data_IF_502092829451
#
_entry.id   IF_502092829451
#
_cell.length_a   1.000
_cell.length_b   1.000
_cell.length_c   1.000
_cell.angle_alpha   90.00
_cell.angle_beta   90.00
_cell.angle_gamma   90.00
#
_symmetry.space_group_name_H-M   'P 1'
#
loop_
_entity.id
_entity.type
_entity.pdbx_description
1 polymer ?
#
# COMPACT_ATOMS: atom_id res chain seq x y z
N UNK A 1 -17.99 -24.16 -5.47
CA UNK A 1 -17.75 -24.56 -6.70
C UNK A 1 -16.57 -24.40 -6.86
N UNK A 2 -15.38 -25.39 -7.35
CA UNK A 2 -13.72 -25.41 -7.06
C UNK A 2 -13.37 -24.31 -7.95
N UNK A 3 -13.17 -22.65 -8.06
CA UNK A 3 -13.10 -21.49 -8.74
C UNK A 3 -10.99 -21.66 -8.71
N UNK A 4 -11.16 -22.46 -10.36
CA UNK A 4 -9.81 -22.17 -10.92
C UNK A 4 -9.18 -20.98 -10.51
N UNK A 5 -7.65 -20.52 -9.81
CA UNK A 5 -7.64 -19.02 -9.37
C UNK A 5 -7.57 -18.37 -10.83
N UNK A 6 -8.42 -17.02 -10.03
CA UNK A 6 -8.55 -15.72 -10.61
C UNK A 6 -8.14 -15.90 -12.36
N UNK A 7 -7.09 -15.82 -12.31
CA UNK A 7 -5.93 -15.51 -12.75
C UNK A 7 -4.70 -16.55 -13.76
N UNK A 8 -5.64 -17.73 -13.13
CA UNK A 8 -4.82 -19.26 -13.49
C UNK A 8 -4.34 -19.11 -15.37
N UNK A 9 -5.18 -18.60 -15.94
CA UNK A 9 -5.29 -18.50 -17.35
C UNK A 9 -4.20 -17.68 -17.62
N UNK A 10 -4.01 -16.08 -17.21
CA UNK A 10 -3.10 -15.19 -17.34
C UNK A 10 -1.63 -15.78 -16.89
N UNK A 11 -1.31 -16.43 -16.51
CA UNK A 11 0.36 -17.14 -15.59
C UNK A 11 0.65 -18.12 -16.77
N UNK A 12 -0.52 -18.72 -17.77
CA UNK A 12 0.28 -19.83 -18.89
C UNK A 12 1.28 -19.52 -19.38
N UNK A 13 1.72 -18.45 -19.99
CA UNK A 13 2.65 -17.74 -20.72
C UNK A 13 2.86 -16.36 -20.77
N UNK A 14 3.47 -16.02 -19.54
CA UNK A 14 4.10 -14.94 -19.55
C UNK A 14 5.31 -13.66 -20.29
N UNK A 15 4.63 -12.82 -20.63
CA UNK A 15 5.70 -11.99 -21.57
C UNK A 15 6.11 -10.67 -21.03
N UNK A 16 6.39 -10.79 -20.11
CA UNK A 16 7.13 -9.22 -19.39
C UNK A 16 6.36 -8.69 -18.64
N UNK A 17 6.71 -7.43 -18.55
CA UNK A 17 6.50 -6.12 -17.78
C UNK A 17 5.00 -5.31 -18.59
N UNK A 18 3.95 -5.53 -17.86
CA UNK A 18 2.57 -4.73 -18.79
C UNK A 18 1.87 -6.41 -19.84
N UNK A 19 2.38 -7.50 -19.49
CA UNK A 19 1.42 -8.57 -19.70
C UNK A 19 0.41 -8.85 -19.42
N UNK A 20 -0.58 -10.08 -19.41
CA UNK A 20 -1.97 -10.39 -18.98
C UNK A 20 -2.30 -10.38 -17.68
N UNK A 21 -1.03 -10.63 -16.73
CA UNK A 21 -1.11 -10.85 -15.48
C UNK A 21 -2.35 -9.28 -14.52
N UNK A 22 -2.40 -9.74 -13.57
CA UNK A 22 -3.40 -8.60 -13.20
C UNK A 22 -2.52 -7.50 -12.63
N UNK A 23 -2.96 -5.85 -12.66
CA UNK A 23 -2.42 -5.02 -11.79
C UNK A 23 -3.20 -5.41 -10.57
N UNK A 24 -2.24 -4.54 -9.50
CA UNK A 24 -2.58 -4.74 -8.14
C UNK A 24 -3.98 -3.77 -7.76
N UNK A 25 -4.42 -2.43 -9.11
CA UNK A 25 -5.62 -2.14 -9.15
C UNK A 25 -6.68 -2.94 -10.14
N UNK A 26 -6.47 -3.77 -10.68
CA UNK A 26 -7.33 -4.83 -11.36
C UNK A 26 -7.98 -5.82 -10.25
N UNK A 27 -6.49 -6.09 -9.52
CA UNK A 27 -7.08 -7.45 -8.03
C UNK A 27 -8.27 -6.20 -7.42
N UNK A 28 -8.03 -5.62 -6.65
CA UNK A 28 -9.01 -4.53 -5.80
C UNK A 28 -10.41 -4.12 -6.15
N UNK A 29 -10.40 -4.07 -7.60
CA UNK A 29 -11.71 -4.09 -8.74
C UNK A 29 -12.45 -5.28 -9.10
N UNK A 30 -11.42 -6.17 -9.05
CA UNK A 30 -12.13 -7.64 -9.27
C UNK A 30 -12.29 -8.31 -7.97
N UNK A 31 -12.08 -8.20 -6.70
CA UNK A 31 -12.44 -8.38 -5.58
C UNK A 31 -13.69 -7.39 -4.73
N UNK A 32 -14.10 -6.07 -5.67
CA UNK A 32 -14.84 -5.64 -5.63
C UNK A 32 -14.95 -4.44 -3.90
N UNK A 33 -13.37 -4.24 -3.45
CA UNK A 33 -12.83 -3.83 -2.61
C UNK A 33 -12.64 -2.49 -2.47
N UNK A 34 -12.97 -1.61 -3.30
CA UNK A 34 -13.04 -0.33 -3.63
C UNK A 34 -14.18 0.47 -2.51
N UNK A 35 -13.78 1.81 -1.60
CA UNK A 35 -14.30 1.95 -0.30
C UNK A 35 -14.61 0.84 0.40
N UNK A 36 -14.46 -0.05 0.52
CA UNK A 36 -14.59 -1.26 1.29
C UNK A 36 -13.66 -0.85 2.59
N UNK A 37 -12.89 -0.88 2.69
CA UNK A 37 -11.78 -0.74 4.23
C UNK A 37 -11.88 1.02 4.69
N UNK A 38 -13.06 1.55 4.66
CA UNK A 38 -13.13 3.20 4.96
C UNK A 38 -13.44 2.67 6.67
N UNK A 39 -12.39 3.33 7.49
CA UNK A 39 -11.95 2.92 8.80
C UNK A 39 -11.09 2.44 8.94
N UNK A 40 -10.65 1.73 8.33
CA UNK A 40 -9.72 0.61 8.45
C UNK A 40 -8.23 1.31 8.27
N UNK A 41 -7.26 1.02 9.19
CA UNK A 41 -5.95 1.46 9.02
C UNK A 41 -4.96 0.36 8.47
N UNK A 42 -4.03 0.41 7.56
CA UNK A 42 -3.20 -0.12 6.61
C UNK A 42 -1.88 0.44 7.19
N UNK A 43 -0.76 -0.48 7.30
CA UNK A 43 0.41 -0.31 7.91
C UNK A 43 1.31 -0.67 6.37
N UNK A 44 1.92 0.00 5.24
CA UNK A 44 2.83 -0.27 4.22
C UNK A 44 4.32 -0.59 5.14
N UNK A 45 5.01 -1.14 5.14
CA UNK A 45 6.57 -1.17 5.15
C UNK A 45 7.15 -0.93 3.53
N UNK A 46 8.45 -0.29 3.75
CA UNK A 46 8.86 0.17 2.65
C UNK A 46 8.51 0.84 1.42
N UNK A 47 7.22 1.65 1.92
CA UNK A 47 6.55 2.05 0.30
C UNK A 47 6.87 3.30 -0.30
N UNK A 48 8.54 3.25 -0.50
CA UNK A 48 9.09 4.36 -1.56
C UNK A 48 9.39 4.23 -2.48
N UNK A 49 9.77 2.45 -3.35
CA UNK A 49 9.88 2.12 -4.37
C UNK A 49 9.04 1.03 -4.82
N UNK A 50 8.98 0.75 -6.72
CA UNK A 50 8.74 -0.26 -6.92
C UNK A 50 7.30 -0.64 -6.44
N UNK A 51 7.06 -2.43 -6.64
CA UNK A 51 5.52 -2.83 -5.97
C UNK A 51 5.17 -2.03 -4.70
N UNK A 52 5.86 -1.40 -3.73
CA UNK A 52 5.36 -0.74 -2.60
C UNK A 52 4.65 0.34 -3.03
N UNK A 53 4.87 1.19 -3.91
CA UNK A 53 3.82 2.18 -4.44
C UNK A 53 2.80 1.74 -4.75
N UNK A 54 3.09 1.05 -5.85
CA UNK A 54 1.69 0.13 -6.31
C UNK A 54 0.77 -0.37 -5.80
N UNK A 55 1.22 -0.62 -4.56
CA UNK A 55 0.38 -1.39 -3.47
C UNK A 55 -0.16 -0.38 -2.94
N UNK A 56 0.60 0.71 -2.62
CA UNK A 56 -0.10 2.02 -1.72
C UNK A 56 -1.36 2.77 -2.90
N UNK A 57 -1.50 3.14 -3.99
CA UNK A 57 -2.19 3.48 -5.19
C UNK A 57 -3.10 2.45 -5.04
N UNK A 58 -3.17 1.28 -4.76
CA UNK A 58 -3.95 0.81 -5.07
C UNK A 58 -4.67 0.08 -3.97
N UNK A 59 -4.43 0.47 -2.84
CA UNK A 59 -4.81 0.58 -1.68
C UNK A 59 -5.80 1.52 -0.68
N UNK A 60 -5.30 2.56 -1.44
CA UNK A 60 -5.71 4.31 -1.38
C UNK A 60 -7.14 4.27 -2.19
N UNK A 61 -7.62 3.66 -2.76
CA UNK A 61 -9.03 3.35 -3.49
C UNK A 61 -10.26 2.57 -2.80
N UNK A 62 -9.41 1.68 -1.78
CA UNK A 62 -10.48 1.22 -1.21
C UNK A 62 -10.73 2.17 0.39
N UNK A 63 -10.34 3.43 0.26
CA UNK A 63 -11.21 4.24 1.72
C UNK A 63 -10.37 4.45 2.72
N UNK A 64 -9.34 2.73 2.93
CA UNK A 64 -9.08 2.93 4.23
C UNK A 64 -7.58 4.23 4.15
N UNK A 65 -7.38 4.22 5.51
CA UNK A 65 -5.62 5.03 6.26
C UNK A 65 -4.63 4.40 5.60
N UNK A 66 -3.78 4.81 5.44
CA UNK A 66 -2.19 4.76 4.58
C UNK A 66 -1.44 5.21 5.91
N UNK A 67 -0.77 4.55 6.44
CA UNK A 67 0.60 4.87 6.64
C UNK A 67 1.82 4.23 5.78
N UNK A 68 2.16 4.41 5.37
CA UNK A 68 3.73 4.42 4.39
C UNK A 68 4.87 4.33 5.46
N UNK A 69 5.48 3.90 5.36
CA UNK A 69 6.89 3.69 6.40
C UNK A 69 8.03 4.01 5.58
N UNK A 70 8.72 4.77 5.83
CA UNK A 70 10.04 5.48 5.12
C UNK A 70 11.38 5.80 6.26
N UNK A 71 12.21 5.90 5.46
CA UNK A 71 13.75 6.40 6.78
C UNK A 71 14.07 7.47 5.72
N UNK A 72 13.94 7.90 4.61
CA UNK A 72 14.05 8.69 4.08
C UNK A 72 13.05 9.82 3.58
N UNK A 73 12.51 10.58 4.51
CA UNK A 73 11.02 11.33 4.30
C UNK A 73 11.33 12.09 2.89
N UNK A 74 12.18 12.72 2.35
CA UNK A 74 12.32 13.43 1.00
C UNK A 74 12.57 12.87 0.14
N UNK A 75 12.90 11.72 -0.21
CA UNK A 75 13.07 10.54 -1.13
C UNK A 75 12.02 9.74 -1.08
N UNK A 76 10.57 9.44 -0.10
CA UNK A 76 9.30 8.90 0.07
C UNK A 76 8.14 9.99 -0.36
N UNK A 77 8.36 11.89 -0.20
CA UNK A 77 7.67 12.84 -0.59
C UNK A 77 8.12 12.72 -2.23
N UNK A 78 8.76 12.66 -2.54
CA UNK A 78 8.86 12.84 -4.19
C UNK A 78 8.23 11.72 -4.57
N UNK A 79 8.68 10.17 -4.44
CA UNK A 79 8.13 9.12 -5.23
C UNK A 79 6.55 8.61 -4.98
N UNK A 80 5.97 9.73 -3.80
CA UNK A 80 4.53 9.20 -3.68
C UNK A 80 4.02 10.56 -3.99
N UNK A 81 4.39 11.64 -3.93
CA UNK A 81 3.53 12.73 -4.32
C UNK A 81 2.00 12.75 -5.02
N UNK A 82 1.75 11.47 -6.11
CA UNK A 82 0.92 11.26 -6.62
C UNK A 82 -0.36 10.49 -5.30
N UNK A 83 -0.34 9.87 -4.54
CA UNK A 83 -0.74 9.16 -3.99
C UNK A 83 -0.71 9.67 -2.27
N UNK A 84 0.03 10.26 -2.01
CA UNK A 84 0.01 11.22 -0.58
C UNK A 84 -1.40 12.12 -0.53
N UNK A 85 -2.38 11.90 0.86
CA UNK A 85 -3.75 12.45 0.66
C UNK A 85 -3.79 12.62 2.50
N UNK A 86 -3.72 14.41 2.53
CA UNK A 86 -3.51 14.43 3.73
C UNK A 86 -4.72 13.79 4.78
N UNK A 87 -4.23 13.53 6.02
CA UNK A 87 -5.71 13.05 7.13
C UNK A 87 -6.10 11.30 5.91
N UNK A 88 -5.42 11.10 5.35
CA UNK A 88 -5.56 9.31 4.88
C UNK A 88 -4.25 8.61 4.31
N UNK A 89 -3.31 8.92 3.77
CA UNK A 89 -2.44 8.58 3.00
C UNK A 89 -1.15 9.54 3.40
N UNK A 90 -0.32 9.12 4.55
CA UNK A 90 0.71 9.88 5.19
C UNK A 90 1.79 9.39 5.48
N UNK A 91 2.88 9.51 5.78
CA UNK A 91 4.33 9.10 5.88
C UNK A 91 4.29 8.98 7.03
N UNK A 92 5.06 8.14 7.88
CA UNK A 92 5.70 7.66 9.07
C UNK A 92 6.88 7.29 8.66
N UNK A 93 7.67 8.24 9.34
CA UNK A 93 9.70 8.06 9.63
C UNK A 93 9.51 6.88 10.65
N UNK A 94 9.76 5.60 9.82
CA UNK A 94 10.48 4.48 11.14
C UNK A 94 11.64 3.72 10.17
N UNK A 95 12.21 3.14 10.59
CA UNK A 95 13.49 2.60 10.44
C UNK A 95 13.25 0.87 11.16
N UNK A 96 13.07 0.07 10.54
CA UNK A 96 12.97 -1.11 10.69
C UNK A 96 14.50 -1.51 11.26
N UNK A 97 15.19 -1.30 11.34
CA UNK A 97 16.32 -1.61 11.88
C UNK A 97 16.75 -1.21 13.30
N UNK A 98 16.23 -0.04 13.36
CA UNK A 98 16.17 0.63 15.24
C UNK A 98 14.82 0.52 15.84
N UNK A 99 15.17 -0.31 16.95
CA UNK A 99 13.90 -0.28 17.87
C UNK A 99 13.50 0.94 18.86
N UNK A 100 14.63 2.02 18.77
CA UNK A 100 14.12 2.86 19.28
C UNK A 100 13.11 3.70 18.04
N UNK A 101 13.52 3.87 17.10
CA UNK A 101 12.79 4.37 15.87
C UNK A 101 11.01 3.68 15.90
N UNK A 102 11.47 1.90 16.22
CA UNK A 102 10.28 1.16 15.79
C UNK A 102 9.02 1.79 16.66
N UNK A 103 9.87 1.47 18.05
CA UNK A 103 8.59 2.37 19.22
C UNK A 103 8.39 4.06 18.77
N UNK A 104 9.09 4.73 18.33
CA UNK A 104 8.48 6.24 18.35
C UNK A 104 7.63 6.19 17.20
N UNK A 105 7.85 5.47 16.15
CA UNK A 105 6.78 5.29 14.54
C UNK A 105 5.39 4.61 15.20
N UNK A 106 5.64 3.82 16.08
CA UNK A 106 4.31 3.38 16.65
C UNK A 106 3.97 4.02 17.68
N UNK A 107 4.20 4.95 18.44
CA UNK A 107 3.69 5.77 19.03
C UNK A 107 3.02 6.90 17.82
N UNK A 108 3.43 7.41 16.77
CA UNK A 108 2.72 8.25 15.89
C UNK A 108 1.99 7.72 15.21
N UNK A 109 2.20 6.50 15.24
CA UNK A 109 0.94 5.79 14.05
C UNK A 109 -0.38 6.12 15.08
N UNK A 110 0.03 5.26 16.53
CA UNK A 110 -1.35 5.39 17.35
C UNK A 110 -1.56 6.59 17.55
N UNK A 111 -1.27 7.67 17.54
CA UNK A 111 -1.71 9.14 18.08
C UNK A 111 -2.54 9.30 16.88
N UNK A 112 -2.12 9.19 15.93
CA UNK A 112 -3.02 9.43 14.44
C UNK A 112 -3.88 8.51 13.65
N UNK A 113 -3.97 7.33 14.00
CA UNK A 113 -5.07 6.48 13.77
C UNK A 113 -6.16 6.61 14.48
N UNK A 114 -7.41 7.21 14.06
CA UNK A 114 -8.42 7.32 14.70
C UNK A 114 -8.87 5.84 15.63
N UNK A 115 -8.15 4.72 15.73
CA UNK A 115 -8.69 3.30 15.80
C UNK A 115 -8.91 3.07 17.11
#
# INVERSE_FOLDING_TARGET
MSSLSSYAAAHLDPQGAGDARPTALQIIQDEGAEGKLAGKVIIITRAISGISVETARALSVTGATLFLLARNRSEAEKNLTRILEPGRVSLINLDLDSFTSIRAGAKEILATSKG
#
